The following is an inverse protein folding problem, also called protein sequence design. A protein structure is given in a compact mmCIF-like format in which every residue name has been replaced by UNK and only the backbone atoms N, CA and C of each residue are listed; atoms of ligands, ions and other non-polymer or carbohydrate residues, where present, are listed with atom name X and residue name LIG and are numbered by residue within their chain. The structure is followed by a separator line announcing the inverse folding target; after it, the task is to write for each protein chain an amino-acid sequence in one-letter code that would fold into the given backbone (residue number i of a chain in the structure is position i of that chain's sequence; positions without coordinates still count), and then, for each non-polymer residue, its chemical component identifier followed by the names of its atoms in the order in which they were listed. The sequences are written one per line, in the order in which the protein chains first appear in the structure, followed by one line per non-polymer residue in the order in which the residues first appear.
data_IF_095806848329
#
_entry.id   IF_095806848329
#
_cell.length_a   1.000
_cell.length_b   1.000
_cell.length_c   1.000
_cell.angle_alpha   90.00
_cell.angle_beta   90.00
_cell.angle_gamma   90.00
#
_symmetry.space_group_name_H-M   'P 1'
#
loop_
_entity.id
_entity.type
_entity.pdbx_description
1 polymer ?
#
# COMPACT_ATOMS: atom_id res chain seq x y z
N UNK A 1 -5.95 -8.43 0.24
CA UNK A 1 -5.14 -7.95 1.69
C UNK A 1 -5.90 -6.54 2.48
N UNK A 2 -5.54 -5.45 1.78
CA UNK A 2 -5.78 -4.54 2.80
C UNK A 2 -7.25 -4.56 3.42
N UNK A 3 -8.00 -5.10 2.97
CA UNK A 3 -9.70 -5.60 4.00
C UNK A 3 -9.17 -6.11 5.15
N UNK A 4 -8.48 -7.50 5.23
CA UNK A 4 -7.70 -7.91 6.18
C UNK A 4 -7.27 -7.40 7.35
N UNK A 5 -5.84 -6.23 6.92
CA UNK A 5 -5.10 -5.23 7.47
C UNK A 5 -6.12 -4.66 8.13
N UNK A 6 -7.29 -3.82 7.51
CA UNK A 6 -7.94 -2.82 7.67
C UNK A 6 -9.09 -3.27 8.93
N UNK A 7 -9.35 -4.65 8.44
CA UNK A 7 -9.75 -5.33 10.30
C UNK A 7 -9.45 -5.45 11.15
N UNK A 8 -8.12 -5.99 11.36
CA UNK A 8 -7.08 -6.27 12.38
C UNK A 8 -6.94 -4.93 13.07
N UNK A 9 -6.95 -3.70 12.10
CA UNK A 9 -6.57 -2.34 12.71
C UNK A 9 -7.54 -1.53 13.75
N UNK A 10 -9.32 -2.03 12.46
CA UNK A 10 -10.42 -1.71 13.48
C UNK A 10 -10.55 -2.78 14.85
N UNK A 11 -10.41 -3.44 14.71
CA UNK A 11 -10.13 -4.62 16.42
C UNK A 11 -8.94 -4.22 17.11
N UNK A 12 -8.23 -3.35 16.89
CA UNK A 12 -6.94 -3.09 17.67
C UNK A 12 -7.32 -2.18 18.90
N UNK A 13 -7.11 -1.93 20.13
CA UNK A 13 -7.03 -1.01 21.09
C UNK A 13 -6.14 0.29 20.61
N UNK A 14 -4.82 0.01 19.71
CA UNK A 14 -3.71 1.00 19.62
C UNK A 14 -4.02 1.85 18.67
N UNK A 15 -5.37 1.34 18.05
CA UNK A 15 -5.97 2.19 16.69
C UNK A 15 -6.67 2.92 17.25
N UNK A 16 -6.65 4.26 17.30
CA UNK A 16 -7.57 5.23 17.75
C UNK A 16 -8.91 6.08 16.57
N UNK A 17 -8.01 5.85 15.23
CA UNK A 17 -8.41 6.41 14.42
C UNK A 17 -7.92 5.85 13.08
N UNK A 18 -8.56 5.31 11.81
CA UNK A 18 -8.56 4.74 10.74
C UNK A 18 -8.58 5.09 9.42
N UNK A 19 -8.08 6.32 8.62
CA UNK A 19 -8.40 6.58 7.32
C UNK A 19 -8.02 5.65 6.13
N UNK A 20 -9.14 5.13 5.09
CA UNK A 20 -8.98 3.88 4.45
C UNK A 20 -9.11 4.98 3.19
N UNK A 21 -8.04 5.16 2.02
CA UNK A 21 -8.19 5.80 0.84
C UNK A 21 -7.82 4.55 -0.06
N UNK A 22 -9.14 4.32 -0.79
CA UNK A 22 -9.05 3.30 -2.16
C UNK A 22 -10.00 3.92 -2.96
N UNK A 23 -10.22 3.74 -4.54
CA UNK A 23 -10.78 3.49 -5.33
C UNK A 23 -12.36 3.39 -5.13
N UNK A 24 -12.63 2.60 -3.69
CA UNK A 24 -14.00 2.15 -4.05
C UNK A 24 -13.88 2.28 -1.99
N UNK A 25 -15.26 2.37 -1.98
CA UNK A 25 -15.79 2.02 -0.58
C UNK A 25 -15.33 0.60 -0.39
N UNK A 26 -15.46 0.12 1.29
CA UNK A 26 -15.27 -1.01 1.86
C UNK A 26 -16.33 -1.55 2.43
N UNK A 27 -17.79 -1.98 1.90
CA UNK A 27 -18.69 -2.17 2.68
C UNK A 27 -18.62 -2.84 3.63
N UNK A 28 -17.43 -3.85 4.46
CA UNK A 28 -17.42 -4.36 5.62
C UNK A 28 -16.41 -2.80 6.78
N UNK A 29 -16.77 -1.81 6.47
CA UNK A 29 -15.76 -0.59 7.42
C UNK A 29 -16.65 0.44 7.32
N UNK A 30 -18.11 0.13 6.88
CA UNK A 30 -19.14 1.07 6.43
C UNK A 30 -19.74 1.35 7.81
N UNK A 31 -20.08 2.45 8.43
CA UNK A 31 -20.18 2.91 9.73
C UNK A 31 -19.62 2.47 10.84
N UNK A 32 -18.35 2.15 11.01
CA UNK A 32 -17.50 1.52 12.02
C UNK A 32 -17.15 3.04 12.66
N UNK A 33 -16.89 3.47 13.87
CA UNK A 33 -16.74 4.81 14.79
C UNK A 33 -15.27 4.90 14.00
N UNK A 34 -14.44 4.17 14.33
CA UNK A 34 -12.72 4.58 14.34
C UNK A 34 -12.39 4.95 12.25
N UNK A 35 -13.60 4.75 11.51
CA UNK A 35 -12.74 5.02 10.37
C UNK A 35 -13.59 5.66 9.35
N UNK A 36 -12.48 6.29 8.96
CA UNK A 36 -12.81 7.23 7.85
C UNK A 36 -12.30 6.96 6.64
N UNK A 37 -13.54 6.75 5.75
CA UNK A 37 -13.31 6.27 4.43
C UNK A 37 -13.54 7.79 3.07
N UNK A 38 -12.61 7.17 2.36
CA UNK A 38 -11.84 8.32 1.06
C UNK A 38 -11.83 7.48 -0.15
N UNK A 39 -12.89 7.38 -0.88
CA UNK A 39 -12.57 7.12 -2.30
C UNK A 39 -11.61 8.29 -2.97
N UNK A 40 -11.01 7.69 -4.06
CA UNK A 40 -9.47 8.47 -4.36
C UNK A 40 -10.03 7.91 -5.57
N UNK A 41 -9.32 9.10 -6.71
CA UNK A 41 -8.99 8.93 -8.06
C UNK A 41 -7.70 9.10 -8.33
N UNK A 42 -6.93 7.42 -8.60
CA UNK A 42 -5.44 7.81 -7.99
C UNK A 42 -4.56 8.01 -9.59
N UNK A 43 -5.56 8.28 -10.33
CA UNK A 43 -5.15 8.95 -11.78
C UNK A 43 -5.53 10.71 -11.90
N UNK A 44 -6.00 11.39 -10.80
CA UNK A 44 -6.24 12.57 -10.78
C UNK A 44 -4.94 13.25 -10.68
N UNK A 45 -5.29 14.40 -11.19
CA UNK A 45 -3.73 15.43 -10.54
C UNK A 45 -3.75 16.13 -9.08
N UNK A 46 -5.17 15.65 -8.40
CA UNK A 46 -4.92 16.37 -6.87
C UNK A 46 -4.47 15.20 -6.36
N UNK A 47 -4.53 13.59 -6.50
CA UNK A 47 -3.99 12.56 -5.81
C UNK A 47 -2.84 12.85 -4.19
N UNK A 48 -2.09 13.37 -5.55
CA UNK A 48 -0.82 13.16 -3.89
C UNK A 48 -1.48 14.40 -2.63
N UNK A 49 -1.91 15.69 -3.38
CA UNK A 49 -2.23 16.64 -1.87
C UNK A 49 -3.51 16.55 -1.12
N UNK A 50 -4.61 15.18 -1.88
CA UNK A 50 -5.88 14.86 -1.11
C UNK A 50 -5.17 13.71 -0.14
N UNK A 51 -3.84 13.01 -0.48
CA UNK A 51 -3.79 11.88 0.50
C UNK A 51 -2.42 12.88 1.36
N UNK A 52 -2.26 13.71 1.00
CA UNK A 52 -1.14 14.97 2.06
C UNK A 52 -2.17 15.31 2.90
N UNK A 53 -3.24 15.72 2.94
CA UNK A 53 -4.37 16.27 4.09
C UNK A 53 -4.41 14.89 4.15
N UNK A 54 -5.43 13.76 3.84
CA UNK A 54 -5.88 13.02 4.24
C UNK A 54 -4.50 12.52 5.20
N UNK A 55 -3.57 12.25 5.36
CA UNK A 55 -2.51 11.68 6.25
C UNK A 55 -2.31 12.34 7.26
N UNK A 56 -2.55 13.76 7.05
CA UNK A 56 -2.35 15.00 8.13
C UNK A 56 -2.74 14.49 10.00
N UNK A 57 -1.81 14.37 11.62
CA UNK A 57 -2.24 13.74 12.37
C UNK A 57 -2.14 12.20 12.59
N UNK A 58 -1.74 11.66 11.50
CA UNK A 58 -1.85 10.51 11.64
C UNK A 58 -0.54 10.13 12.33
N UNK A 59 0.08 8.76 12.52
CA UNK A 59 1.05 8.14 13.30
C UNK A 59 1.92 7.00 12.41
N UNK A 60 1.31 6.42 11.30
CA UNK A 60 1.30 5.27 10.65
C UNK A 60 1.27 5.43 9.72
N UNK A 61 1.39 5.19 8.32
CA UNK A 61 0.69 4.94 7.04
C UNK A 61 1.27 3.52 6.35
N UNK A 62 0.25 2.30 6.05
CA UNK A 62 0.47 1.45 5.61
C UNK A 62 -0.35 0.99 4.09
N UNK A 63 0.79 0.38 3.87
CA UNK A 63 0.61 0.29 2.27
C UNK A 63 -0.03 -1.03 1.92
N UNK A 64 -0.85 -1.46 1.36
CA UNK A 64 -1.17 -2.57 0.51
C UNK A 64 -1.70 -2.20 -0.78
N UNK A 65 -0.67 -1.50 -1.34
CA UNK A 65 -0.89 -1.22 -2.65
C UNK A 65 -0.43 -2.26 -3.64
N UNK A 66 -0.89 -2.91 -4.51
CA UNK A 66 -0.67 -4.07 -5.30
C UNK A 66 -1.55 -4.40 -6.93
N UNK A 67 -1.44 -4.99 -7.44
CA UNK A 67 -1.75 -5.84 -8.64
C UNK A 67 -2.90 -6.68 -8.30
N UNK A 68 -1.68 -7.78 -7.46
CA UNK A 68 -2.40 -8.77 -6.79
C UNK A 68 -2.43 -10.30 -7.55
N UNK A 69 -3.45 -10.79 -7.78
CA UNK A 69 -3.21 -12.36 -8.66
C UNK A 69 -2.88 -11.71 -10.21
N UNK A 70 -2.58 -12.78 -10.88
CA UNK A 70 -2.66 -12.44 -12.00
C UNK A 70 -1.15 -11.83 -12.70
N UNK A 71 -0.42 -11.60 -12.17
CA UNK A 71 0.96 -10.44 -12.56
C UNK A 71 1.86 -11.06 -13.32
N UNK A 72 1.36 -12.68 -13.77
CA UNK A 72 2.42 -13.27 -14.93
C UNK A 72 1.72 -12.66 -16.65
N UNK A 73 0.63 -12.28 -16.45
CA UNK A 73 -0.21 -11.68 -17.81
C UNK A 73 -0.39 -10.26 -17.52
N UNK A 74 0.12 -9.47 -16.48
CA UNK A 74 -0.18 -8.16 -17.01
C UNK A 74 1.56 -7.67 -17.70
N UNK A 75 1.55 -6.70 -18.18
CA UNK A 75 2.41 -5.89 -18.87
C UNK A 75 3.48 -4.93 -17.87
N UNK A 76 4.78 -5.21 -17.82
CA UNK A 76 5.63 -4.44 -16.83
C UNK A 76 5.53 -3.14 -16.57
N UNK A 77 5.13 -2.82 -18.06
CA UNK A 77 4.76 -0.95 -17.33
C UNK A 77 3.45 -0.98 -16.99
N UNK A 78 2.66 -1.60 -16.66
CA UNK A 78 1.32 -1.47 -15.85
C UNK A 78 1.76 -2.27 -14.29
N UNK A 79 2.47 -3.04 -13.78
CA UNK A 79 3.13 -3.52 -12.62
C UNK A 79 4.07 -1.75 -12.26
N UNK A 80 4.51 -1.55 -12.91
CA UNK A 80 5.70 -0.96 -12.44
C UNK A 80 4.98 0.67 -12.26
N UNK A 81 3.73 1.22 -12.68
CA UNK A 81 2.72 2.04 -12.76
C UNK A 81 1.40 2.50 -11.42
N UNK A 82 1.25 0.74 -11.00
CA UNK A 82 0.49 0.45 -9.61
C UNK A 82 1.64 0.49 -8.60
N UNK A 83 2.23 -0.36 -8.80
CA UNK A 83 3.55 -1.15 -7.45
C UNK A 83 4.56 0.20 -7.21
N UNK A 84 5.10 0.84 -8.05
CA UNK A 84 6.31 2.08 -8.00
C UNK A 84 5.71 3.53 -8.23
N UNK A 85 5.08 3.50 -9.16
CA UNK A 85 4.51 5.00 -9.40
C UNK A 85 3.62 5.25 -8.23
N UNK A 86 2.12 4.70 -8.18
CA UNK A 86 1.23 4.78 -7.55
C UNK A 86 1.56 4.83 -5.73
N UNK A 87 2.86 3.72 -6.19
CA UNK A 87 3.12 3.59 -4.06
C UNK A 87 3.82 5.06 -4.44
N UNK A 88 4.58 5.53 -4.91
CA UNK A 88 5.93 6.59 -4.83
C UNK A 88 5.00 7.64 -4.27
N UNK A 89 4.48 8.43 -4.59
CA UNK A 89 2.93 9.01 -4.58
C UNK A 89 2.58 9.47 -3.33
N UNK A 90 1.56 8.19 -3.21
CA UNK A 90 0.99 7.98 -1.99
C UNK A 90 1.81 8.13 -0.94
N UNK A 91 3.64 7.18 -0.86
CA UNK A 91 4.34 7.67 0.28
C UNK A 91 5.08 8.73 0.46
N UNK A 92 5.32 9.79 -0.88
CA UNK A 92 5.74 10.62 -0.60
C UNK A 92 5.05 11.80 0.07
N UNK A 93 3.61 11.46 -0.34
CA UNK A 93 2.74 12.55 0.31
C UNK A 93 2.27 12.34 1.76
N UNK A 94 2.50 11.33 2.47
CA UNK A 94 2.45 10.94 3.58
C UNK A 94 3.54 11.19 4.40
N UNK A 95 5.08 11.14 3.94
CA UNK A 95 5.95 11.61 4.87
C UNK A 95 5.84 13.22 4.06
N UNK A 96 5.74 14.23 3.74
CA UNK A 96 5.69 15.11 3.63
C UNK A 96 4.21 16.00 4.46
N UNK A 97 3.52 15.19 4.72
CA UNK A 97 2.46 15.15 5.79
C UNK A 97 2.68 15.28 7.05
N UNK A 98 4.18 14.55 7.35
CA UNK A 98 4.76 14.11 8.75
C UNK A 98 4.88 13.31 9.23
N UNK A 99 4.12 11.89 8.33
CA UNK A 99 4.13 10.57 9.13
C UNK A 99 5.74 9.94 8.69
N UNK A 100 6.38 9.63 10.02
CA UNK A 100 7.82 9.18 9.79
C UNK A 100 7.70 7.46 10.49
N UNK A 101 6.50 6.81 10.32
CA UNK A 101 6.50 5.45 10.23
C UNK A 101 5.60 4.70 9.26
N UNK A 102 6.28 3.93 8.52
CA UNK A 102 5.91 3.62 7.07
C UNK A 102 5.98 2.09 6.90
N UNK A 103 4.60 1.23 6.71
CA UNK A 103 4.27 -0.42 6.48
C UNK A 103 4.41 -0.33 5.12
N UNK A 104 4.86 -1.33 4.64
CA UNK A 104 5.21 -1.73 3.34
C UNK A 104 5.11 -3.31 2.96
N UNK A 105 3.70 -3.49 2.32
CA UNK A 105 3.40 -5.16 1.94
C UNK A 105 3.70 -4.98 0.80
N UNK A 106 5.15 -6.39 0.52
CA UNK A 106 5.50 -6.79 -0.52
C UNK A 106 5.29 -8.36 -0.69
N UNK A 107 6.89 -9.28 -1.27
CA UNK A 107 6.70 -10.81 -1.00
C UNK A 107 7.73 -10.88 -0.91
N UNK A 108 7.75 -12.75 -0.06
CA UNK A 108 8.76 -13.37 0.14
C UNK A 108 10.15 -13.45 -0.60
N UNK A 109 11.40 -13.35 -0.98
CA UNK A 109 12.41 -13.64 -1.93
C UNK A 109 12.64 -11.99 -2.38
N UNK A 110 11.83 -10.51 -1.84
CA UNK A 110 12.20 -9.57 -2.41
C UNK A 110 13.48 -8.76 -1.76
N UNK A 111 14.31 -8.18 -2.25
CA UNK A 111 15.14 -6.80 -1.00
C UNK A 111 15.72 -6.03 -2.83
N UNK A 112 17.03 -5.32 -1.63
CA UNK A 112 17.21 -4.10 -2.76
C UNK A 112 17.71 -4.61 -4.04
N UNK A 113 18.55 -5.44 -4.19
CA UNK A 113 18.90 -5.82 -5.35
C UNK A 113 17.87 -7.03 -6.43
N UNK A 114 16.40 -7.08 -5.75
CA UNK A 114 15.34 -7.42 -6.64
C UNK A 114 15.40 -6.61 -7.78
N UNK A 115 15.85 -5.27 -7.53
CA UNK A 115 15.64 -4.34 -8.76
C UNK A 115 16.33 -4.50 -10.03
N UNK A 116 17.55 -5.23 -9.83
CA UNK A 116 17.92 -5.86 -11.17
C UNK A 116 17.75 -7.85 -11.15
N UNK A 117 16.79 -8.04 -10.88
CA UNK A 117 16.14 -8.95 -10.96
C UNK A 117 16.10 -9.88 -12.59
N UNK A 118 16.15 -10.61 -13.38
CA UNK A 118 15.67 -10.99 -14.36
C UNK A 118 14.31 -11.65 -14.49
N UNK A 119 13.84 -12.06 -13.18
CA UNK A 119 12.07 -12.18 -13.23
C UNK A 119 11.40 -10.90 -12.85
N UNK A 120 10.63 -10.59 -14.11
CA UNK A 120 9.68 -9.40 -13.97
C UNK A 120 8.95 -8.99 -12.79
N UNK A 121 8.47 -10.27 -11.92
CA UNK A 121 7.84 -9.74 -10.92
C UNK A 121 8.65 -9.58 -9.36
N UNK A 122 10.22 -9.81 -9.48
CA UNK A 122 10.73 -9.41 -8.30
C UNK A 122 11.12 -7.81 -8.93
N UNK A 123 11.36 -8.08 -9.84
CA UNK A 123 12.39 -7.03 -10.57
C UNK A 123 11.48 -5.56 -10.11
N UNK A 124 10.04 -5.54 -10.26
CA UNK A 124 9.28 -4.39 -10.11
C UNK A 124 9.11 -4.20 -8.20
N UNK A 125 9.23 -5.17 -7.57
CA UNK A 125 8.67 -5.31 -6.13
C UNK A 125 9.87 -5.16 -5.63
N UNK A 126 11.45 -5.19 -6.37
CA UNK A 126 12.81 -4.56 -6.07
C UNK A 126 12.33 -3.18 -6.29
N UNK A 127 12.31 -2.80 -7.36
CA UNK A 127 11.65 -1.45 -7.56
C UNK A 127 11.06 -0.39 -6.63
N UNK A 128 9.78 -1.75 -6.28
CA UNK A 128 9.15 -0.36 -5.20
C UNK A 128 9.70 -0.56 -3.81
N UNK A 129 10.77 -1.49 -3.47
CA UNK A 129 11.12 -1.51 -1.95
C UNK A 129 11.82 -0.19 -2.25
N UNK A 130 12.95 0.18 -3.24
CA UNK A 130 13.99 1.07 -3.39
C UNK A 130 13.41 2.23 -3.25
N UNK A 131 12.04 2.57 -3.91
CA UNK A 131 11.77 3.60 -3.49
C UNK A 131 10.56 4.24 -2.94
N UNK A 132 10.50 2.84 -1.58
CA UNK A 132 10.32 3.78 -0.28
C UNK A 132 11.34 3.69 0.90
N UNK A 133 12.86 3.37 0.34
CA UNK A 133 13.59 3.05 0.97
C UNK A 133 14.46 4.54 0.79
N UNK A 134 14.03 5.39 -0.25
CA UNK A 134 14.98 6.05 -1.15
C UNK A 134 13.85 7.55 -0.08
N UNK A 135 12.63 7.29 0.06
CA UNK A 135 11.65 8.78 0.33
C UNK A 135 12.70 8.53 2.08
N UNK A 136 12.89 7.84 2.79
CA UNK A 136 13.66 7.96 4.43
C UNK A 136 12.74 8.12 5.54
N UNK A 137 11.62 7.19 5.48
CA UNK A 137 10.97 7.14 6.49
C UNK A 137 11.61 7.07 7.96
N UNK A 138 11.70 7.36 8.83
CA UNK A 138 12.31 7.35 10.36
C UNK A 138 11.97 6.00 10.83
N UNK A 139 10.73 5.35 10.45
CA UNK A 139 10.75 3.74 10.74
C UNK A 139 9.81 3.08 9.21
N UNK A 140 10.86 2.09 8.93
CA UNK A 140 9.95 1.39 7.62
C UNK A 140 9.71 -0.15 8.18
N UNK A 141 8.76 -0.27 8.01
CA UNK A 141 8.60 -2.15 8.50
C UNK A 141 7.82 -2.25 6.92
N UNK A 142 9.12 -3.57 6.53
CA UNK A 142 8.57 -4.60 5.35
C UNK A 142 7.82 -5.70 5.84
N UNK A 143 6.76 -5.50 5.63
CA UNK A 143 5.96 -7.44 5.46
C UNK A 143 6.29 -8.26 4.14
N UNK A 144 6.96 -9.36 3.99
CA UNK A 144 7.03 -10.31 3.00
C UNK A 144 6.32 -11.29 3.06
N UNK A 145 5.30 -11.92 3.00
CA UNK A 145 4.34 -12.97 3.28
C UNK A 145 4.94 -13.75 1.66
N UNK A 146 4.47 -15.29 2.10
CA UNK A 146 4.45 -16.00 1.41
C UNK A 146 3.34 -16.19 0.46
N UNK A 147 3.00 -17.48 0.41
CA UNK A 147 1.54 -17.69 -0.07
C UNK A 147 0.26 -17.18 0.46
N UNK A 148 -0.82 -16.25 0.08
CA UNK A 148 -1.36 -15.75 0.83
C UNK A 148 -2.59 -16.45 0.18
N UNK A 149 -3.47 -17.53 1.50
CA UNK A 149 -4.21 -17.82 1.06
C UNK A 149 -6.01 -17.49 2.24
N UNK A 150 -6.82 -18.21 1.92
CA UNK A 150 -8.13 -17.33 2.22
C UNK A 150 -8.77 -16.18 1.75
N UNK A 151 -7.98 -15.70 0.31
CA UNK A 151 -8.93 -15.05 -0.71
C UNK A 151 -10.30 -15.40 -1.03
N UNK A 152 -11.16 -14.43 -0.65
CA UNK A 152 -12.93 -14.89 -1.24
C UNK A 152 -13.04 -14.97 -2.86
N UNK A 153 -11.73 -14.55 -3.35
CA UNK A 153 -12.14 -14.33 -5.05
C UNK A 153 -11.13 -14.60 -5.93
N UNK A 154 -10.71 -16.33 -4.71
CA UNK A 154 -9.91 -17.30 -6.20
C UNK A 154 -10.91 -17.74 -6.49
N UNK A 155 -11.38 -18.22 -7.76
CA UNK A 155 -12.25 -18.96 -8.49
C UNK A 155 -11.78 -20.62 -8.37
N UNK A 156 -12.37 -21.60 -7.25
CA UNK A 156 -12.31 -22.93 -7.34
C UNK A 156 -11.97 -23.70 -8.81
#
# INVERSE_FOLDING_TARGET
MGGAVARALVGSDVCSHLTLLGRRLVASMQGKPKVEQVVVDTSAADFEEVVKEKARGHDVAVSCIGIGSGTRSVPEEKMLEVEVNLLGKFARSCKAAGIEIFELLTAVGVNERSANSRIKYLRVLGKKLNTVLDIGFGKLAVFKPGTIVGNAHTPS
#
